data_IF_518017349926
#
_entry.id   IF_518017349926
#
_cell.length_a   1.000
_cell.length_b   1.000
_cell.length_c   1.000
_cell.angle_alpha   90.00
_cell.angle_beta   90.00
_cell.angle_gamma   90.00
#
_symmetry.space_group_name_H-M   'P 1'
#
loop_
_entity.id
_entity.type
_entity.pdbx_description
1 polymer ?
#
# COMPACT_ATOMS: atom_id res chain seq x y z
N UNK A 1 5.11 -14.99 -6.14
CA UNK A 1 6.13 -15.57 -5.54
C UNK A 1 6.97 -14.82 -4.59
N UNK A 2 7.70 -14.00 -5.16
CA UNK A 2 8.77 -13.18 -4.07
C UNK A 2 8.26 -12.11 -3.95
N UNK A 3 7.12 -11.41 -3.98
CA UNK A 3 6.37 -10.14 -3.23
C UNK A 3 5.84 -10.54 -1.83
N UNK A 4 5.52 -11.88 -1.80
CA UNK A 4 5.28 -12.75 -0.58
C UNK A 4 5.81 -13.61 0.47
N UNK A 5 6.45 -14.28 -0.18
CA UNK A 5 7.34 -15.30 0.29
C UNK A 5 8.79 -15.03 0.73
N UNK A 6 8.93 -13.45 0.14
CA UNK A 6 10.28 -12.85 0.21
C UNK A 6 11.70 -13.57 0.12
N UNK A 7 11.40 -14.58 -1.07
CA UNK A 7 12.00 -16.11 -1.64
C UNK A 7 11.82 -16.24 -3.28
N UNK A 8 13.18 -16.49 -3.95
CA UNK A 8 12.42 -17.11 -5.20
C UNK A 8 13.54 -18.53 -4.72
N UNK A 9 12.77 -19.46 -5.59
CA UNK A 9 13.08 -20.69 -5.94
C UNK A 9 13.08 -21.01 -7.13
N UNK A 10 14.24 -21.51 -7.58
CA UNK A 10 14.82 -22.13 -8.85
C UNK A 10 15.05 -23.37 -8.97
N UNK A 11 14.52 -23.89 -9.42
CA UNK A 11 14.56 -25.91 -9.91
C UNK A 11 15.08 -25.75 -10.99
N UNK A 12 16.15 -26.71 -11.36
CA UNK A 12 16.97 -27.45 -12.21
C UNK A 12 17.04 -29.20 -11.55
N UNK A 13 17.00 -29.56 -13.21
CA UNK A 13 16.93 -31.43 -13.07
C UNK A 13 17.47 -31.82 -11.88
N UNK A 14 18.55 -31.45 -11.61
CA UNK A 14 19.24 -31.83 -10.42
C UNK A 14 19.68 -31.32 -9.06
N UNK A 15 19.15 -30.10 -8.92
CA UNK A 15 19.39 -29.31 -7.70
C UNK A 15 17.82 -28.06 -7.43
N UNK A 16 17.39 -27.65 -6.39
CA UNK A 16 16.74 -26.83 -6.40
C UNK A 16 16.95 -25.75 -5.08
N UNK A 17 17.27 -24.32 -5.40
CA UNK A 17 18.07 -23.52 -5.01
C UNK A 17 17.40 -22.51 -4.75
N UNK A 18 17.16 -21.92 -3.19
CA UNK A 18 16.33 -20.72 -2.63
C UNK A 18 17.08 -19.88 -2.43
N UNK A 19 16.75 -18.67 -3.11
CA UNK A 19 17.09 -17.31 -3.28
C UNK A 19 16.68 -16.50 -1.87
N UNK A 20 16.81 -15.36 -1.20
CA UNK A 20 16.33 -14.54 -0.20
C UNK A 20 16.33 -12.99 -1.87
N UNK A 21 14.38 -12.57 -1.84
CA UNK A 21 14.05 -11.85 -2.33
C UNK A 21 13.15 -10.94 -1.95
N UNK A 22 13.85 -10.13 -0.89
CA UNK A 22 13.24 -9.57 -0.08
C UNK A 22 13.37 -7.99 -1.04
N UNK A 23 12.18 -7.33 -1.33
CA UNK A 23 12.09 -6.61 -2.37
C UNK A 23 11.35 -5.25 -2.50
N UNK A 24 11.25 -4.07 -2.46
CA UNK A 24 10.45 -3.09 -3.10
C UNK A 24 10.04 -3.05 -4.05
N UNK A 25 8.63 -3.11 -4.40
CA UNK A 25 7.97 -2.87 -5.96
C UNK A 25 7.50 -1.36 -6.02
N UNK A 26 7.91 -0.52 -6.78
CA UNK A 26 7.00 0.69 -6.72
C UNK A 26 6.91 0.56 -8.41
N UNK A 27 5.57 0.84 -8.55
CA UNK A 27 5.00 0.67 -10.24
C UNK A 27 4.42 2.49 -10.41
N UNK A 28 4.44 2.46 -11.09
CA UNK A 28 3.31 3.58 -12.22
C UNK A 28 2.38 3.00 -13.03
N UNK A 29 1.22 3.71 -13.03
CA UNK A 29 0.75 3.88 -14.72
C UNK A 29 -0.36 4.51 -15.09
N UNK A 30 -0.72 4.85 -16.42
CA UNK A 30 -1.63 5.74 -16.57
C UNK A 30 -2.89 5.15 -16.21
N UNK A 31 -3.97 5.58 -16.10
CA UNK A 31 -5.72 5.06 -15.70
C UNK A 31 -5.80 4.74 -17.19
N UNK A 32 -5.29 4.94 -18.54
CA UNK A 32 -6.18 4.45 -20.27
C UNK A 32 -4.92 4.35 -20.69
N UNK A 33 -5.37 4.06 -22.63
CA UNK A 33 -3.94 3.80 -23.26
C UNK A 33 -4.01 5.75 -23.54
N UNK A 34 -5.16 6.31 -23.66
CA UNK A 34 -4.55 8.10 -24.00
C UNK A 34 -4.43 9.00 -22.42
N UNK A 35 -4.35 7.79 -21.57
CA UNK A 35 -3.91 8.95 -20.18
C UNK A 35 -4.92 9.83 -19.32
N UNK A 36 -5.87 10.49 -20.26
CA UNK A 36 -6.72 10.83 -19.77
C UNK A 36 -8.36 10.41 -18.75
N UNK A 37 -8.42 9.03 -18.60
CA UNK A 37 -9.70 8.72 -18.19
C UNK A 37 -9.43 8.74 -16.63
N UNK A 38 -10.93 9.83 -16.19
CA UNK A 38 -10.84 10.69 -15.02
C UNK A 38 -10.01 11.66 -15.01
N UNK A 39 -9.84 12.43 -15.95
CA UNK A 39 -9.09 13.56 -15.85
C UNK A 39 -10.37 14.49 -15.99
N UNK A 40 -10.21 15.68 -14.87
CA UNK A 40 -11.19 17.04 -15.45
C UNK A 40 -11.17 17.93 -16.81
N UNK A 41 -9.91 18.28 -17.09
CA UNK A 41 -9.74 19.52 -18.08
C UNK A 41 -9.80 18.46 -19.66
N UNK A 42 -9.36 16.97 -19.60
CA UNK A 42 -9.44 16.53 -20.98
C UNK A 42 -9.79 15.31 -20.83
N UNK A 43 -10.56 15.47 -21.92
CA UNK A 43 -11.62 14.37 -22.38
C UNK A 43 -10.99 13.12 -22.71
N UNK A 44 -11.17 11.93 -22.49
CA UNK A 44 -10.82 10.47 -22.46
C UNK A 44 -11.29 10.25 -23.90
N UNK A 45 -10.47 9.59 -24.68
CA UNK A 45 -11.15 9.05 -26.22
C UNK A 45 -10.88 7.98 -26.33
N UNK A 46 -10.76 7.02 -25.04
CA UNK A 46 -10.56 5.65 -24.93
C UNK A 46 -12.20 4.96 -25.10
N UNK A 47 -12.29 4.06 -25.56
CA UNK A 47 -13.39 3.44 -25.92
C UNK A 47 -13.39 2.52 -24.36
N UNK A 48 -14.57 1.68 -23.63
CA UNK A 48 -14.99 1.28 -22.46
C UNK A 48 -14.06 0.05 -22.92
N UNK A 49 -13.89 -0.59 -24.14
CA UNK A 49 -13.54 -1.82 -24.05
C UNK A 49 -12.15 -1.47 -24.04
N UNK A 50 -11.34 -0.85 -24.76
CA UNK A 50 -9.86 -0.31 -24.59
C UNK A 50 -9.25 -0.24 -23.20
N UNK A 51 -10.61 0.88 -22.29
CA UNK A 51 -10.10 0.98 -20.99
C UNK A 51 -9.67 -0.62 -20.47
N UNK A 52 -11.12 -1.56 -20.40
CA UNK A 52 -11.13 -2.76 -19.96
C UNK A 52 -9.88 -3.65 -20.48
N UNK A 53 -9.53 -3.65 -21.42
CA UNK A 53 -8.44 -4.58 -22.11
C UNK A 53 -6.90 -4.27 -21.66
N UNK A 54 -6.90 -2.63 -21.22
CA UNK A 54 -5.74 -1.97 -20.83
C UNK A 54 -5.55 -2.44 -19.13
N UNK A 55 -6.21 -2.19 -18.77
CA UNK A 55 -6.57 -2.80 -16.70
C UNK A 55 -6.58 -4.11 -16.77
N UNK A 56 -7.35 -4.19 -17.46
CA UNK A 56 -7.12 -6.31 -17.11
C UNK A 56 -5.48 -6.93 -17.41
N UNK A 57 -4.42 -6.14 -17.67
CA UNK A 57 -2.90 -6.83 -17.65
C UNK A 57 -2.59 -6.75 -16.50
N UNK A 58 -3.11 -5.78 -15.69
CA UNK A 58 -2.72 -6.10 -14.15
C UNK A 58 -4.61 -6.54 -13.36
N UNK A 59 -3.83 -8.18 -12.97
CA UNK A 59 -4.76 -8.93 -12.38
C UNK A 59 -5.05 -8.57 -11.02
N UNK A 60 -6.13 -8.66 -10.87
CA UNK A 60 -6.71 -8.62 -8.93
C UNK A 60 -6.06 -9.07 -8.37
N UNK A 61 -5.53 -10.29 -8.50
CA UNK A 61 -4.16 -10.95 -7.37
C UNK A 61 -3.25 -9.98 -7.35
N UNK A 62 -2.59 -9.49 -8.12
CA UNK A 62 -1.73 -8.61 -8.64
C UNK A 62 -1.63 -7.03 -7.66
N UNK A 63 -3.07 -6.81 -8.03
CA UNK A 63 -3.03 -5.12 -7.30
C UNK A 63 -3.24 -5.44 -5.76
N UNK A 64 -3.78 -6.64 -5.13
CA UNK A 64 -4.01 -7.58 -3.98
C UNK A 64 -2.15 -7.43 -3.22
N UNK A 65 -2.00 -7.45 -3.94
CA UNK A 65 -0.29 -7.63 -3.34
C UNK A 65 0.42 -6.26 -3.28
N UNK A 66 0.01 -5.10 -3.86
CA UNK A 66 0.37 -4.34 -3.40
C UNK A 66 0.12 -3.26 -2.09
N UNK A 67 0.30 -3.06 -1.41
CA UNK A 67 -0.08 -2.05 -0.16
C UNK A 67 -0.80 -0.73 -0.19
N UNK A 68 0.33 -0.61 -0.69
CA UNK A 68 -0.51 0.57 -0.97
C UNK A 68 -0.43 1.16 -2.50
N UNK A 69 -2.17 1.66 -2.84
CA UNK A 69 -2.33 2.45 -4.49
C UNK A 69 -2.74 3.88 -4.32
N UNK A 70 -2.44 4.64 -4.84
CA UNK A 70 -2.69 5.66 -4.96
C UNK A 70 -3.05 6.17 -6.46
N UNK A 71 -4.12 7.49 -6.42
CA UNK A 71 -4.53 8.53 -7.50
C UNK A 71 -3.81 9.32 -7.57
N UNK A 72 -2.69 9.83 -8.53
CA UNK A 72 -1.68 10.88 -8.42
C UNK A 72 -2.61 11.77 -9.37
N UNK A 73 -3.27 13.03 -8.95
CA UNK A 73 -4.08 14.12 -9.78
C UNK A 73 -3.01 14.45 -11.01
N UNK A 74 -3.37 15.11 -11.75
CA UNK A 74 -2.82 16.06 -12.90
C UNK A 74 -2.25 17.47 -11.92
N UNK A 75 -0.74 17.89 -11.90
CA UNK A 75 -0.72 19.18 -11.42
C UNK A 75 -1.26 20.45 -12.47
N UNK A 76 -1.67 21.29 -11.93
CA UNK A 76 -2.08 22.65 -12.55
C UNK A 76 -1.13 23.18 -12.89
N UNK A 77 -1.40 24.18 -13.79
CA UNK A 77 -0.28 25.26 -13.56
C UNK A 77 0.08 26.36 -12.97
N UNK A 78 -0.84 26.67 -11.94
CA UNK A 78 -0.66 27.30 -10.89
C UNK A 78 -0.20 26.64 -9.69
N UNK A 79 -0.50 25.51 -9.76
CA UNK A 79 0.38 24.55 -8.79
C UNK A 79 1.70 24.21 -8.94
N UNK A 80 2.23 24.18 -10.70
CA UNK A 80 3.53 24.61 -11.21
C UNK A 80 4.53 25.49 -10.91
N UNK A 81 3.57 26.80 -11.06
CA UNK A 81 4.49 28.42 -10.50
C UNK A 81 4.64 28.88 -9.21
N UNK A 82 3.35 27.99 -8.56
CA UNK A 82 3.84 28.47 -6.91
C UNK A 82 4.78 28.04 -6.33
N UNK A 83 5.16 29.13 -5.84
CA UNK A 83 6.44 29.20 -5.52
C UNK A 83 6.34 28.29 -3.97
N UNK A 84 5.84 27.34 -3.59
CA UNK A 84 5.64 26.72 -2.37
C UNK A 84 6.76 25.93 -1.99
N UNK A 85 7.52 26.49 -0.70
CA UNK A 85 8.79 25.25 -0.10
C UNK A 85 8.17 24.16 0.09
N UNK A 86 8.42 23.10 -0.97
CA UNK A 86 7.85 21.31 -0.52
C UNK A 86 9.19 21.00 0.63
N UNK A 87 8.28 20.46 1.18
CA UNK A 87 9.12 19.58 2.45
C UNK A 87 10.43 18.87 1.68
N UNK A 88 11.41 19.11 2.38
CA UNK A 88 12.99 18.42 1.66
C UNK A 88 13.25 16.81 2.03
N UNK A 89 13.89 15.88 1.28
CA UNK A 89 14.24 15.23 1.40
C UNK A 89 14.78 14.70 2.86
N UNK A 90 15.68 15.70 3.67
CA UNK A 90 16.05 15.52 4.92
C UNK A 90 14.95 15.58 5.75
N UNK A 91 14.06 16.34 5.77
CA UNK A 91 12.65 15.85 6.49
C UNK A 91 12.36 14.61 6.46
N UNK A 92 12.14 14.41 5.14
CA UNK A 92 11.15 13.35 4.99
C UNK A 92 11.76 12.04 5.73
N UNK A 93 13.01 11.79 5.24
CA UNK A 93 13.86 11.43 5.73
C UNK A 93 14.15 11.08 7.46
N UNK A 94 14.45 12.13 8.07
CA UNK A 94 14.09 12.40 9.52
C UNK A 94 12.98 11.68 10.17
N UNK A 95 12.06 11.67 9.74
CA UNK A 95 10.87 10.80 9.92
C UNK A 95 10.22 9.80 9.96
N UNK A 96 10.70 9.13 8.14
CA UNK A 96 11.22 7.67 8.34
C UNK A 96 12.10 7.08 8.77
N UNK A 97 13.13 7.35 9.41
CA UNK A 97 14.29 7.17 10.67
C UNK A 97 13.58 6.94 11.64
N UNK A 98 12.61 7.91 12.19
CA UNK A 98 12.39 7.90 13.62
C UNK A 98 11.52 6.56 13.74
N UNK A 99 10.21 6.47 12.61
CA UNK A 99 9.07 5.45 12.45
C UNK A 99 10.04 4.05 12.34
N UNK A 100 11.47 3.95 11.86
CA UNK A 100 11.70 2.82 11.69
C UNK A 100 12.26 2.62 13.01
N UNK A 101 12.77 3.07 13.95
CA UNK A 101 13.71 2.94 14.98
C UNK A 101 12.74 3.07 16.18
N UNK A 102 11.39 3.14 15.96
CA UNK A 102 10.52 2.16 16.72
C UNK A 102 9.93 0.95 16.48
N UNK A 103 9.96 0.77 14.96
CA UNK A 103 9.49 -0.77 14.40
C UNK A 103 10.67 -1.55 14.94
N UNK A 104 12.08 -1.30 14.85
CA UNK A 104 13.16 -2.27 14.98
C UNK A 104 13.55 -2.25 16.74
N UNK A 105 13.01 -1.28 17.43
CA UNK A 105 12.91 -1.29 19.04
C UNK A 105 11.50 -2.94 19.15
N UNK A 106 10.18 -2.48 18.53
CA UNK A 106 9.33 -3.27 18.95
C UNK A 106 9.81 -4.81 18.39
N UNK A 107 10.25 -4.91 17.28
CA UNK A 107 10.84 -6.51 17.40
C UNK A 107 12.59 -6.89 17.52
N UNK A 108 13.25 -6.04 18.58
CA UNK A 108 14.22 -5.94 18.58
C UNK A 108 14.49 -7.92 19.09
N UNK A 109 13.63 -8.84 19.23
CA UNK A 109 13.52 -9.93 19.92
C UNK A 109 13.15 -10.66 18.73
N UNK A 110 12.99 -10.39 17.72
CA UNK A 110 12.32 -10.91 16.57
C UNK A 110 13.41 -11.08 15.30
N UNK A 111 13.17 -12.28 14.46
CA UNK A 111 13.72 -11.96 12.83
C UNK A 111 12.95 -11.38 12.55
N UNK A 112 12.04 -10.57 12.52
CA UNK A 112 11.51 -9.33 11.49
C UNK A 112 11.88 -7.82 12.13
N UNK A 113 12.01 -7.07 10.90
CA UNK A 113 12.46 -5.64 10.69
C UNK A 113 11.96 -4.51 10.53
N UNK A 114 10.37 -4.74 10.43
CA UNK A 114 9.13 -3.98 9.53
C UNK A 114 8.02 -4.61 9.81
N UNK A 115 6.63 -3.81 9.83
CA UNK A 115 5.72 -4.18 10.07
C UNK A 115 5.04 -5.09 8.88
N UNK A 116 5.78 -4.95 7.66
CA UNK A 116 5.82 -5.34 6.92
C UNK A 116 5.65 -6.98 6.73
N UNK A 117 6.99 -7.43 7.50
CA UNK A 117 6.93 -9.13 7.55
C UNK A 117 6.21 -9.49 9.06
N UNK A 118 5.30 -8.86 9.40
CA UNK A 118 4.49 -9.15 10.24
C UNK A 118 3.07 -10.40 9.88
N UNK A 119 3.01 -11.81 10.23
CA UNK A 119 2.17 -12.79 9.92
C UNK A 119 0.53 -12.21 10.49
N UNK A 120 -0.37 -12.92 10.04
CA UNK A 120 -1.62 -12.82 10.21
C UNK A 120 -1.59 -12.76 12.40
N UNK A 121 -0.97 -13.89 12.57
CA UNK A 121 -0.93 -14.49 13.87
C UNK A 121 -0.48 -12.76 14.62
N UNK A 122 0.46 -12.35 14.43
CA UNK A 122 1.11 -11.63 15.15
C UNK A 122 0.02 -10.10 14.86
N UNK A 123 -0.76 -9.87 14.38
CA UNK A 123 -1.35 -8.48 13.83
C UNK A 123 -1.78 -8.25 15.60
N UNK A 124 -3.13 -8.57 16.15
CA UNK A 124 -2.95 -9.11 17.36
C UNK A 124 -2.74 -8.36 18.80
N UNK A 125 -1.09 -8.80 18.45
CA UNK A 125 -0.36 -8.46 19.56
C UNK A 125 0.46 -7.19 19.33
N UNK A 126 0.93 -6.98 18.27
CA UNK A 126 1.74 -5.33 17.37
C UNK A 126 1.32 -4.66 16.86
N UNK A 127 -0.25 -5.02 16.45
CA UNK A 127 -1.43 -3.62 16.07
C UNK A 127 -2.39 -3.66 16.76
N UNK A 128 -2.30 -3.04 18.66
CA UNK A 128 -3.37 -2.82 19.10
C UNK A 128 -4.23 -1.46 18.49
N UNK A 129 -5.24 -1.67 18.52
CA UNK A 129 -6.54 -0.71 18.12
C UNK A 129 -7.29 -0.21 19.21
N UNK A 130 -7.93 0.79 19.05
CA UNK A 130 -8.78 1.18 19.59
C UNK A 130 -10.11 0.58 19.49
N UNK A 131 -10.98 0.74 20.35
CA UNK A 131 -12.47 0.31 19.77
C UNK A 131 -12.96 0.77 18.42
N UNK A 132 -12.91 2.10 18.38
CA UNK A 132 -13.59 3.22 17.13
C UNK A 132 -12.92 2.23 15.67
N UNK A 133 -11.53 2.21 15.73
CA UNK A 133 -10.77 1.76 14.74
C UNK A 133 -11.26 0.23 14.51
N UNK A 134 -11.41 -0.82 15.52
CA UNK A 134 -12.10 -2.30 15.42
C UNK A 134 -13.04 -1.90 14.59
N UNK A 135 -13.92 -1.01 15.31
CA UNK A 135 -15.76 -0.86 14.65
C UNK A 135 -15.45 -0.72 13.02
N UNK A 136 -14.34 0.41 12.78
CA UNK A 136 -14.67 1.10 11.41
C UNK A 136 -13.98 0.11 10.61
N UNK A 137 -12.76 -0.84 10.82
CA UNK A 137 -12.12 -1.63 10.01
C UNK A 137 -13.14 -2.78 9.52
N UNK A 138 -13.95 -3.39 10.84
CA UNK A 138 -14.92 -4.08 10.86
C UNK A 138 -15.87 -3.88 9.75
N UNK A 139 -16.50 -2.42 9.26
CA UNK A 139 -17.32 -1.98 9.27
C UNK A 139 -16.89 -1.67 7.15
N UNK A 140 -15.60 -1.51 7.09
CA UNK A 140 -14.93 -1.71 5.76
C UNK A 140 -14.11 -3.15 5.17
N UNK A 141 -14.31 -3.74 5.78
CA UNK A 141 -13.73 -5.32 5.64
C UNK A 141 -15.12 -5.87 5.20
N UNK A 142 -16.37 -5.69 5.49
CA UNK A 142 -18.02 -6.31 5.01
C UNK A 142 -18.27 -5.35 3.85
N UNK A 143 -18.43 -4.06 3.93
CA UNK A 143 -18.24 -3.11 2.49
C UNK A 143 -18.09 -3.36 1.45
N UNK A 144 -16.50 -3.66 1.72
CA UNK A 144 -15.59 -3.67 1.02
C UNK A 144 -15.11 -5.16 0.03
N UNK A 145 -15.80 -6.19 1.09
CA UNK A 145 -16.28 -7.58 0.69
C UNK A 145 -14.06 -7.65 0.43
N UNK A 146 -13.67 -7.21 1.81
CA UNK A 146 -11.96 -7.35 1.77
C UNK A 146 -11.55 -9.09 1.95
N UNK A 147 -10.45 -9.53 1.20
CA UNK A 147 -10.19 -10.28 1.20
C UNK A 147 -9.03 -10.59 2.90
N UNK A 148 -9.16 -11.81 3.16
CA UNK A 148 -8.23 -11.29 4.33
C UNK A 148 -6.38 -11.27 4.26
N UNK A 149 -6.13 -11.04 2.75
CA UNK A 149 -5.06 -10.31 2.60
C UNK A 149 -5.31 -9.40 2.29
N UNK A 150 -6.02 -8.69 2.13
CA UNK A 150 -6.23 -7.41 1.93
C UNK A 150 -6.23 -6.38 3.19
N UNK A 151 -7.04 -7.48 4.65
CA UNK A 151 -7.11 -7.04 5.83
C UNK A 151 -6.15 -6.76 6.46
N UNK A 152 -4.97 -7.97 6.38
CA UNK A 152 -3.52 -8.13 6.81
C UNK A 152 -3.08 -6.86 6.50
N UNK A 153 -2.90 -6.11 5.32
CA UNK A 153 -2.20 -5.18 4.78
C UNK A 153 -2.54 -4.21 5.27
N UNK A 154 -4.09 -4.00 5.36
CA UNK A 154 -4.33 -2.36 5.90
C UNK A 154 -4.09 -2.42 7.00
N UNK A 155 -3.86 -3.57 8.21
CA UNK A 155 -3.73 -3.12 9.37
C UNK A 155 -2.41 -2.72 9.98
N UNK A 156 -1.02 -3.28 8.99
CA UNK A 156 0.06 -2.96 8.62
C UNK A 156 0.59 -1.60 8.03
N UNK A 157 -0.27 -1.27 7.28
CA UNK A 157 -0.27 0.35 7.14
C UNK A 157 -0.57 0.79 7.75
N UNK A 158 -1.81 1.04 8.24
CA UNK A 158 -1.94 1.90 9.55
C UNK A 158 -1.45 1.68 10.50
N UNK A 159 -0.56 0.87 11.22
CA UNK A 159 0.14 0.50 12.19
C UNK A 159 1.29 1.38 11.48
N UNK A 160 1.78 1.56 10.40
CA UNK A 160 3.09 2.45 9.86
C UNK A 160 2.88 3.75 10.23
N UNK A 161 1.54 4.02 10.09
CA UNK A 161 0.84 5.19 10.32
C UNK A 161 1.40 5.87 11.04
N UNK A 162 0.92 5.15 12.12
CA UNK A 162 0.81 4.86 13.89
C UNK A 162 2.20 5.75 14.05
N UNK A 163 3.08 4.75 13.53
CA UNK A 163 4.77 4.63 13.72
C UNK A 163 4.99 5.77 13.07
N UNK A 164 4.74 6.40 12.32
CA UNK A 164 5.21 7.78 11.63
C UNK A 164 4.94 9.18 12.77
N UNK A 165 3.38 9.11 13.05
CA UNK A 165 2.70 9.57 13.87
C UNK A 165 3.22 9.75 15.39
N UNK A 166 4.04 8.58 15.61
CA UNK A 166 4.89 8.39 17.07
C UNK A 166 4.02 8.01 18.22
N UNK A 167 2.92 6.66 17.89
CA UNK A 167 1.51 6.35 18.23
C UNK A 167 2.23 5.10 18.99
N UNK A 168 1.30 4.49 19.85
CA UNK A 168 1.74 2.66 19.63
C UNK A 168 0.00 1.97 19.29
N UNK A 169 -0.95 2.63 19.48
CA UNK A 169 -2.21 2.09 18.81
C UNK A 169 -2.89 2.49 18.40
N UNK A 170 -3.44 1.97 17.41
CA UNK A 170 -3.91 2.43 16.23
C UNK A 170 -5.29 2.95 16.35
N UNK A 171 -5.31 4.24 15.63
CA UNK A 171 -6.69 5.17 16.00
C UNK A 171 -7.84 4.85 14.69
N UNK A 172 -9.12 5.01 14.87
CA UNK A 172 -9.87 5.22 13.09
C UNK A 172 -9.53 5.67 12.34
N UNK A 173 -8.49 7.14 12.88
CA UNK A 173 -7.90 8.09 11.96
C UNK A 173 -6.98 7.36 10.83
N UNK A 174 -5.70 6.61 11.68
CA UNK A 174 -5.09 5.98 10.55
C UNK A 174 -5.80 5.13 10.06
N UNK A 175 -6.91 4.19 10.27
CA UNK A 175 -7.51 3.08 9.86
C UNK A 175 -8.24 3.49 8.21
N UNK A 176 -9.01 4.92 8.90
CA UNK A 176 -9.23 5.57 7.52
C UNK A 176 -8.27 6.16 6.70
N UNK A 177 -7.22 6.94 7.26
CA UNK A 177 -5.94 7.16 5.73
C UNK A 177 -5.28 5.68 5.13
N UNK A 178 -5.37 4.48 6.02
CA UNK A 178 -4.91 3.35 5.29
C UNK A 178 -5.64 2.94 4.50
N UNK A 179 -7.30 3.00 4.39
CA UNK A 179 -8.64 2.83 3.46
C UNK A 179 -7.99 3.68 2.54
N UNK A 180 -7.65 4.81 2.49
CA UNK A 180 -7.72 6.08 1.41
C UNK A 180 -6.48 5.66 0.64
N UNK A 181 -5.49 4.81 1.16
CA UNK A 181 -4.42 4.64 0.02
C UNK A 181 -4.53 3.18 -0.07
N UNK A 182 -5.78 3.10 -0.27
CA UNK A 182 -5.97 1.49 -0.98
C UNK A 182 -7.39 1.88 -1.93
N UNK A 183 -7.36 2.43 -3.16
CA UNK A 183 -8.36 2.71 -4.45
C UNK A 183 -8.80 1.38 -4.69
N UNK A 184 -9.75 1.13 -4.39
CA UNK A 184 -10.70 -0.26 -4.85
C UNK A 184 -11.14 0.59 -6.26
N UNK A 185 -11.42 1.19 -6.46
CA UNK A 185 -12.00 2.22 -8.32
C UNK A 185 -10.56 1.61 -9.10
N UNK A 186 -8.84 1.24 -8.97
CA UNK A 186 -8.52 0.84 -10.03
C UNK A 186 -9.13 -0.82 -9.96
N UNK A 187 -9.78 -1.68 -8.70
CA UNK A 187 -10.01 -3.02 -8.64
C UNK A 187 -11.57 -3.15 -9.72
N UNK A 188 -12.38 -1.82 -9.35
CA UNK A 188 -13.36 -2.00 -9.99
C UNK A 188 -13.66 -1.53 -11.46
N UNK A 189 -11.93 -0.90 -12.02
CA UNK A 189 -12.59 -0.41 -13.30
C UNK A 189 -11.96 -1.82 -14.29
N UNK A 190 -11.25 -2.66 -13.28
CA UNK A 190 -11.36 -3.95 -13.89
C UNK A 190 -11.92 -5.19 -14.12
#
# INVERSE_FOLDING_TARGET
QPLEDGTVTVSRANASYRFPSRIILIGAMNPCPCGYYGDKEHICECTPSQIRHYTQKLSGPLLDRFDIQIQVPRVSYQELTAVKKAETSAQIRQRVMAARERQLYRFQKMDIVSNGQLTHSMLGQYCPMTAEAEQLLETAFHQRQMSARSYDRLVKVARTIGDLAGKDTITAEYIGEALLMRNDNIAKAL
#
